data_IF_135364084104
#
_entry.id   IF_135364084104
#
_cell.length_a   1.000
_cell.length_b   1.000
_cell.length_c   1.000
_cell.angle_alpha   90.00
_cell.angle_beta   90.00
_cell.angle_gamma   90.00
#
_symmetry.space_group_name_H-M   'P 1'
#
loop_
_entity.id
_entity.type
_entity.pdbx_description
1 polymer ?
#
# COMPACT_ATOMS: atom_id res chain seq x y z
N UNK A 1 3.88 18.52 26.55
CA UNK A 1 4.84 17.72 25.81
C UNK A 1 4.31 17.39 24.54
N UNK A 2 4.98 18.19 23.80
CA UNK A 2 4.69 18.30 22.12
C UNK A 2 5.18 16.73 21.80
N UNK A 3 3.89 15.76 21.58
CA UNK A 3 4.05 14.75 20.56
C UNK A 3 4.82 15.03 19.48
N UNK A 4 5.89 14.92 19.11
CA UNK A 4 6.46 15.08 17.75
C UNK A 4 6.18 13.32 16.98
N UNK A 5 5.18 13.41 16.19
CA UNK A 5 4.65 12.29 15.26
C UNK A 5 6.18 12.18 14.46
N UNK A 6 7.03 10.98 14.29
CA UNK A 6 8.14 10.87 13.70
C UNK A 6 7.80 11.13 12.02
N UNK A 7 8.31 11.92 11.56
CA UNK A 7 8.45 12.05 9.97
C UNK A 7 8.02 10.74 9.32
N UNK A 8 7.17 10.24 8.94
CA UNK A 8 6.55 9.39 8.74
C UNK A 8 7.53 9.32 6.83
N UNK A 9 8.18 8.56 6.14
CA UNK A 9 8.69 7.77 4.99
C UNK A 9 7.63 7.15 4.12
N UNK A 10 6.82 8.46 3.12
CA UNK A 10 5.72 7.60 2.54
C UNK A 10 6.35 7.71 1.08
N UNK A 11 7.42 8.20 0.62
CA UNK A 11 7.88 7.87 -0.72
C UNK A 11 8.66 6.39 -1.02
N UNK A 12 8.55 5.98 -1.87
CA UNK A 12 8.72 4.79 -2.84
C UNK A 12 10.22 4.87 -2.52
N UNK A 13 10.87 3.39 -1.60
CA UNK A 13 12.19 3.25 -1.88
C UNK A 13 12.64 2.69 -3.56
N UNK A 14 13.59 2.95 -3.78
CA UNK A 14 14.47 1.94 -5.06
C UNK A 14 13.71 1.08 -5.05
N UNK A 15 13.62 -0.06 -4.22
CA UNK A 15 13.66 -1.32 -4.78
C UNK A 15 11.97 -1.34 -4.33
N UNK A 16 11.00 -0.79 -3.91
CA UNK A 16 9.93 -0.74 -3.70
C UNK A 16 9.46 -0.12 -5.19
N UNK A 17 10.11 1.13 -5.96
CA UNK A 17 10.12 1.11 -7.58
C UNK A 17 10.57 0.78 -8.22
N UNK A 18 11.45 -0.36 -8.09
CA UNK A 18 11.89 -1.71 -9.03
C UNK A 18 10.75 -2.52 -8.96
N UNK A 19 9.83 -2.88 -7.33
CA UNK A 19 8.83 -3.75 -7.21
C UNK A 19 7.70 -3.31 -8.38
N UNK A 20 7.52 -1.91 -8.91
CA UNK A 20 6.34 -1.14 -9.56
C UNK A 20 6.58 -1.62 -10.64
N UNK A 21 7.58 -1.73 -11.40
CA UNK A 21 7.93 -1.90 -12.71
C UNK A 21 7.71 -3.30 -12.89
N UNK A 22 8.57 -4.24 -12.08
CA UNK A 22 7.98 -5.76 -12.14
C UNK A 22 6.30 -6.02 -12.09
N UNK A 23 5.73 -5.54 -11.43
CA UNK A 23 4.09 -5.12 -11.34
C UNK A 23 3.26 -4.85 -12.57
N UNK A 24 3.76 -3.95 -13.32
CA UNK A 24 3.50 -3.29 -14.64
C UNK A 24 4.08 -4.21 -15.40
N UNK A 25 4.33 -5.18 -15.70
CA UNK A 25 5.08 -6.22 -16.71
C UNK A 25 3.98 -7.17 -16.48
N UNK A 26 3.96 -7.81 -15.23
CA UNK A 26 2.66 -8.87 -14.54
C UNK A 26 1.63 -8.55 -15.52
N UNK A 27 0.80 -7.28 -14.65
CA UNK A 27 -0.15 -6.89 -15.30
C UNK A 27 -0.52 -6.88 -16.97
N UNK A 28 0.30 -6.02 -17.66
CA UNK A 28 0.12 -5.92 -19.18
C UNK A 28 0.35 -7.73 -19.47
N UNK A 29 0.55 -8.79 -18.61
CA UNK A 29 0.40 -10.53 -19.18
C UNK A 29 -0.82 -10.83 -18.85
N UNK A 30 -1.84 -10.15 -17.90
CA UNK A 30 -2.44 -10.72 -17.64
C UNK A 30 -4.12 -10.91 -17.86
N UNK A 31 -4.79 -11.66 -17.88
CA UNK A 31 -6.42 -11.94 -18.19
C UNK A 31 -7.43 -10.34 -17.57
N UNK A 32 -8.36 -10.08 -18.49
CA UNK A 32 -9.26 -9.02 -17.44
C UNK A 32 -9.97 -10.17 -15.99
N UNK A 33 -10.06 -10.92 -16.41
CA UNK A 33 -10.37 -11.62 -14.92
C UNK A 33 -9.52 -11.55 -13.87
N UNK A 34 -8.52 -11.75 -13.96
CA UNK A 34 -7.11 -11.95 -12.92
C UNK A 34 -7.26 -10.49 -12.98
N UNK A 35 -7.08 -9.75 -13.87
CA UNK A 35 -7.07 -8.26 -13.08
C UNK A 35 -8.05 -7.87 -12.18
N UNK A 36 -9.29 -7.60 -12.56
CA UNK A 36 -10.70 -7.80 -12.07
C UNK A 36 -10.50 -8.35 -10.62
N UNK A 37 -9.94 -9.28 -10.86
CA UNK A 37 -10.00 -10.19 -8.77
C UNK A 37 -9.31 -9.16 -7.82
N UNK A 38 -7.76 -9.34 -8.61
CA UNK A 38 -6.58 -8.98 -7.86
C UNK A 38 -6.82 -7.66 -7.57
N UNK A 39 -7.86 -6.58 -8.43
CA UNK A 39 -8.41 -4.94 -8.21
C UNK A 39 -9.10 -5.28 -6.82
N UNK A 40 -9.95 -5.93 -6.80
CA UNK A 40 -10.67 -6.34 -5.74
C UNK A 40 -10.27 -6.34 -4.69
N UNK A 41 -9.22 -7.37 -4.89
CA UNK A 41 -8.20 -8.28 -3.75
C UNK A 41 -7.17 -6.78 -2.96
N UNK A 42 -6.85 -5.65 -4.05
CA UNK A 42 -6.07 -4.73 -3.47
C UNK A 42 -7.09 -3.21 -3.03
N UNK A 43 -8.04 -3.13 -3.30
CA UNK A 43 -8.94 -2.70 -2.87
C UNK A 43 -9.01 -2.85 -1.36
N UNK A 44 -9.29 -4.29 -0.72
CA UNK A 44 -10.17 -4.51 0.49
C UNK A 44 -8.72 -4.47 1.37
N UNK A 45 -7.10 -4.58 0.42
CA UNK A 45 -6.16 -4.58 1.39
C UNK A 45 -5.82 -2.92 1.85
N UNK A 46 -6.35 -2.20 0.87
CA UNK A 46 -6.14 -1.08 1.07
C UNK A 46 -6.71 -0.46 2.44
N UNK A 47 -8.40 -0.82 2.58
CA UNK A 47 -8.76 -0.72 3.83
C UNK A 47 -8.62 -1.06 4.98
N UNK A 48 -7.87 -2.30 4.81
CA UNK A 48 -7.41 -2.65 5.92
C UNK A 48 -6.53 -2.70 6.64
N UNK A 49 -5.25 -1.98 5.49
CA UNK A 49 -4.06 -0.52 5.69
C UNK A 49 -4.21 0.50 6.33
N UNK A 50 -5.70 1.12 6.16
CA UNK A 50 -6.20 2.18 6.99
C UNK A 50 -6.39 1.81 7.88
N UNK A 51 -7.38 0.57 8.30
CA UNK A 51 -7.85 0.34 10.04
C UNK A 51 -6.57 0.34 10.75
N UNK A 52 -5.37 -0.39 10.16
CA UNK A 52 -3.81 -0.57 10.89
C UNK A 52 -3.38 0.66 11.03
N UNK A 53 -3.14 1.72 10.20
CA UNK A 53 -2.99 3.19 10.50
C UNK A 53 -3.29 3.76 11.53
N UNK A 54 -4.78 3.60 11.32
CA UNK A 54 -5.59 4.64 12.33
C UNK A 54 -5.93 3.89 13.61
N UNK A 55 -5.28 2.87 14.13
CA UNK A 55 -4.75 1.84 15.06
C UNK A 55 -3.86 2.26 15.63
N UNK A 56 -2.85 2.21 14.66
CA UNK A 56 -1.54 2.84 15.69
C UNK A 56 -1.11 4.15 16.11
N UNK A 57 -1.80 4.87 15.10
CA UNK A 57 -2.11 6.51 15.40
C UNK A 57 -2.46 6.86 16.31
N UNK A 58 -4.00 6.18 16.81
CA UNK A 58 -4.56 6.08 18.33
C UNK A 58 -3.64 5.77 19.19
N UNK A 59 -2.70 4.78 18.93
CA UNK A 59 -1.78 4.07 20.10
C UNK A 59 -0.61 5.31 20.57
N UNK A 60 -0.56 6.03 19.51
CA UNK A 60 0.91 6.93 19.47
C UNK A 60 0.38 8.26 20.26
N UNK A 61 -0.87 8.59 20.27
CA UNK A 61 -1.33 10.32 20.47
C UNK A 61 -2.21 9.91 22.06
#
# INVERSE_FOLDING_TARGET
MEQRFPELNVDLSFEQEFQMRVMEEQVGAMSLQQTRELLLQASRLLMMKDNVIRSLVKRAA
#
